data_IF_687693508079
#
_entry.id   IF_687693508079
#
_cell.length_a   1.000
_cell.length_b   1.000
_cell.length_c   1.000
_cell.angle_alpha   90.00
_cell.angle_beta   90.00
_cell.angle_gamma   90.00
#
_symmetry.space_group_name_H-M   'P 1'
#
loop_
_entity.id
_entity.type
_entity.pdbx_description
1 polymer ?
#
# COMPACT_ATOMS: atom_id res chain seq x y z
N UNK A 1 -8.88 15.61 6.54
CA UNK A 1 -10.37 15.54 5.39
C UNK A 1 -9.62 14.40 4.47
N UNK A 2 -10.38 13.34 3.79
CA UNK A 2 -10.22 11.95 2.96
C UNK A 2 -9.09 10.94 3.75
N UNK A 3 -9.10 11.23 5.29
CA UNK A 3 -7.82 10.15 5.94
C UNK A 3 -8.54 9.10 6.68
N UNK A 4 -9.87 8.76 6.79
CA UNK A 4 -10.42 7.78 7.32
C UNK A 4 -11.55 7.48 6.34
N UNK A 5 -12.11 6.34 6.36
CA UNK A 5 -13.18 6.04 5.73
C UNK A 5 -14.24 6.62 6.15
N UNK A 6 -14.84 7.26 7.12
CA UNK A 6 -16.08 8.26 7.84
C UNK A 6 -15.63 9.39 6.71
N UNK A 7 -14.36 10.57 6.74
CA UNK A 7 -14.22 11.11 5.96
C UNK A 7 -14.47 11.07 4.69
N UNK A 8 -14.02 10.09 4.13
CA UNK A 8 -14.23 9.77 2.87
C UNK A 8 -15.89 9.74 2.34
N UNK A 9 -16.68 8.80 3.13
CA UNK A 9 -18.24 8.71 3.03
C UNK A 9 -18.51 10.22 3.08
N UNK A 10 -17.87 11.08 3.35
CA UNK A 10 -19.01 12.06 4.13
C UNK A 10 -18.75 13.27 2.30
N UNK A 11 -17.72 13.22 1.61
CA UNK A 11 -17.49 13.60 0.68
C UNK A 11 -18.51 12.91 -0.34
N UNK A 12 -18.37 11.61 -0.15
CA UNK A 12 -19.25 11.03 -1.45
C UNK A 12 -20.45 11.34 -1.43
N UNK A 13 -20.73 11.45 0.02
CA UNK A 13 -22.25 12.06 0.34
C UNK A 13 -23.20 13.24 -0.26
N UNK A 14 -22.03 14.16 0.02
CA UNK A 14 -22.04 15.22 -0.39
C UNK A 14 -21.82 15.77 -2.04
N UNK A 15 -21.53 15.10 -2.98
CA UNK A 15 -21.19 15.12 -4.02
C UNK A 15 -22.88 14.07 -5.17
N UNK A 16 -23.70 15.51 -6.25
CA UNK A 16 -24.68 15.53 -6.70
C UNK A 16 -24.58 13.63 -7.47
N UNK A 17 -23.31 13.60 -7.99
CA UNK A 17 -23.22 13.01 -8.96
C UNK A 17 -22.32 11.46 -8.52
N UNK A 18 -22.61 11.15 -6.84
CA UNK A 18 -21.70 10.27 -6.33
C UNK A 18 -21.35 8.86 -6.91
N UNK A 19 -22.42 8.66 -7.96
CA UNK A 19 -22.25 7.37 -8.32
C UNK A 19 -21.12 7.11 -9.33
N UNK A 20 -20.23 8.55 -9.69
CA UNK A 20 -19.30 8.77 -10.33
C UNK A 20 -17.90 8.73 -9.77
N UNK A 21 -17.70 8.63 -8.54
CA UNK A 21 -16.87 8.85 -7.46
C UNK A 21 -16.88 7.13 -7.06
N UNK A 22 -15.27 6.86 -7.09
CA UNK A 22 -14.79 5.75 -6.89
C UNK A 22 -13.66 5.93 -5.96
N UNK A 23 -13.22 4.94 -4.97
CA UNK A 23 -11.99 5.13 -3.93
C UNK A 23 -10.73 4.07 -4.54
N UNK A 24 -9.72 4.67 -4.49
CA UNK A 24 -8.19 3.98 -4.24
C UNK A 24 -7.89 3.72 -2.83
N UNK A 25 -7.99 2.68 -2.56
CA UNK A 25 -7.10 2.01 -1.34
C UNK A 25 -5.54 1.92 -1.25
N UNK A 26 -4.77 2.64 -0.68
CA UNK A 26 -3.17 2.32 -0.30
C UNK A 26 -2.95 2.13 0.54
N UNK A 27 -1.86 0.67 1.01
CA UNK A 27 -1.87 -0.09 1.66
C UNK A 27 -0.90 1.04 2.65
N UNK A 28 -0.05 1.38 2.17
CA UNK A 28 0.85 2.61 3.40
C UNK A 28 0.26 3.88 4.09
N UNK A 29 -1.04 4.55 2.93
CA UNK A 29 -1.83 5.53 3.50
C UNK A 29 -2.80 5.20 4.78
N UNK A 30 -3.30 3.64 4.36
CA UNK A 30 -4.54 3.41 5.27
C UNK A 30 -3.94 2.92 6.71
N UNK A 31 -2.59 2.05 6.74
CA UNK A 31 -1.42 2.04 8.00
C UNK A 31 -1.24 3.13 8.57
N UNK A 32 -0.62 4.33 7.79
CA UNK A 32 -0.25 5.39 8.19
C UNK A 32 -1.63 6.36 8.95
N UNK A 33 -2.95 6.02 8.73
CA UNK A 33 -3.94 6.37 8.90
C UNK A 33 -4.53 5.61 10.36
N UNK A 34 -4.14 4.55 10.90
CA UNK A 34 -4.60 3.58 12.01
C UNK A 34 -4.71 2.35 11.94
N UNK A 35 -4.87 1.81 10.57
CA UNK A 35 -5.74 1.08 10.62
C UNK A 35 -4.91 -0.31 10.27
N UNK A 36 -5.48 -1.31 10.92
CA UNK A 36 -4.43 -2.57 10.98
C UNK A 36 -3.85 -3.53 10.08
N UNK A 37 -3.50 -3.32 8.53
CA UNK A 37 -2.85 -3.82 7.63
C UNK A 37 -2.07 -5.46 7.72
N UNK A 38 -1.51 -5.07 8.73
CA UNK A 38 -0.38 -6.13 8.71
C UNK A 38 -0.96 -7.09 9.37
N UNK A 39 -1.63 -6.90 10.51
CA UNK A 39 -2.32 -8.35 11.35
C UNK A 39 -3.66 -8.72 11.20
N UNK A 40 -4.90 -7.31 10.65
CA UNK A 40 -6.10 -7.85 10.44
C UNK A 40 -6.75 -7.20 9.18
N UNK A 41 -6.21 -7.32 8.18
CA UNK A 41 -6.55 -7.18 6.59
C UNK A 41 -7.73 -6.90 6.55
N UNK A 42 -8.75 -7.88 7.15
CA UNK A 42 -10.05 -8.25 6.77
C UNK A 42 -10.67 -7.64 7.54
N UNK A 43 -10.53 -7.16 8.82
CA UNK A 43 -11.55 -6.27 9.47
C UNK A 43 -11.43 -5.37 9.16
N UNK A 44 -10.46 -4.39 8.07
CA UNK A 44 -10.16 -3.38 7.57
C UNK A 44 -10.85 -3.37 6.78
N UNK A 45 -11.11 -4.47 5.54
CA UNK A 45 -11.90 -4.29 4.41
C UNK A 45 -13.45 -4.70 4.80
N UNK A 46 -13.30 -5.41 6.10
CA UNK A 46 -14.93 -5.49 6.71
C UNK A 46 -15.67 -3.91 6.93
N UNK A 47 -14.26 -3.28 7.50
CA UNK A 47 -15.28 -1.50 7.74
C UNK A 47 -14.94 -0.75 6.19
N UNK A 48 -13.84 -0.97 5.51
CA UNK A 48 -14.52 -0.25 4.04
C UNK A 48 -15.90 -0.79 3.62
N UNK A 49 -16.27 -2.04 3.31
CA UNK A 49 -17.44 -2.33 2.75
C UNK A 49 -18.65 -1.81 3.51
N UNK A 50 -18.82 -1.50 4.66
CA UNK A 50 -19.82 -1.04 5.65
C UNK A 50 -19.86 0.85 5.57
N UNK A 51 -18.39 0.80 5.76
CA UNK A 51 -18.42 2.76 5.44
C UNK A 51 -18.55 2.84 3.70
N UNK A 52 -17.55 2.79 2.90
CA UNK A 52 -17.82 2.94 1.44
C UNK A 52 -18.38 2.03 0.35
N UNK A 53 -18.25 0.92 0.87
CA UNK A 53 -18.87 -0.30 -0.30
C UNK A 53 -17.65 -0.83 -1.19
N UNK A 54 -17.92 -1.71 -1.18
CA UNK A 54 -16.22 -2.26 -2.02
C UNK A 54 -16.94 -2.28 -3.46
N UNK A 55 -18.00 -1.95 -4.01
CA UNK A 55 -18.13 -1.70 -5.07
C UNK A 55 -17.39 -0.55 -5.45
N UNK A 56 -17.50 0.36 -4.82
CA UNK A 56 -16.73 1.70 -5.20
C UNK A 56 -14.91 1.74 -4.74
N UNK A 57 -14.35 0.15 -4.44
CA UNK A 57 -12.92 0.31 -4.98
C UNK A 57 -12.62 -0.04 -5.80
N UNK A 58 -11.68 0.78 -6.77
CA UNK A 58 -11.48 0.55 -8.18
C UNK A 58 -10.16 0.35 -8.71
N UNK A 59 -8.93 0.63 -7.67
CA UNK A 59 -7.72 1.10 -7.61
C UNK A 59 -7.00 0.50 -6.39
N UNK A 60 -6.22 -0.35 -6.23
CA UNK A 60 -4.87 -0.82 -5.01
C UNK A 60 -3.79 0.14 -5.33
N UNK A 61 -3.49 0.44 -4.48
CA UNK A 61 -1.72 1.77 -4.47
C UNK A 61 -1.31 0.70 -3.26
N UNK A 62 -0.33 -0.59 -4.03
CA UNK A 62 0.24 -1.42 -3.19
C UNK A 62 2.00 -0.70 -2.78
N UNK A 63 2.22 0.01 -1.70
CA UNK A 63 3.27 0.13 -0.79
C UNK A 63 3.04 -0.26 0.39
N UNK A 64 4.58 -0.45 0.48
CA UNK A 64 5.02 -0.73 2.02
C UNK A 64 4.93 1.18 2.66
N UNK A 65 5.06 0.81 4.11
CA UNK A 65 5.49 1.70 5.30
C UNK A 65 6.94 1.65 5.44
N UNK A 66 7.44 3.32 5.84
CA UNK A 66 8.78 3.16 6.66
C UNK A 66 8.64 3.68 7.71
N UNK A 67 7.04 3.35 7.75
CA UNK A 67 6.61 3.92 9.68
C UNK A 67 5.52 3.07 10.41
N UNK A 68 5.53 3.00 11.46
CA UNK A 68 4.84 2.09 12.11
C UNK A 68 3.30 2.93 11.76
N UNK A 69 2.17 1.62 12.11
CA UNK A 69 0.99 2.06 12.23
C UNK A 69 0.73 3.56 13.00
N UNK A 70 -0.66 4.03 12.08
CA UNK A 70 -0.72 5.68 13.11
C UNK A 70 0.12 6.45 13.34
N UNK A 71 1.01 6.86 12.05
CA UNK A 71 2.24 7.37 12.49
C UNK A 71 1.91 8.89 11.91
N UNK A 72 1.04 8.63 10.59
CA UNK A 72 0.68 10.20 9.57
C UNK A 72 1.95 10.93 9.01
N UNK A 73 2.80 9.71 8.42
CA UNK A 73 3.63 10.31 7.68
C UNK A 73 3.74 10.16 6.02
N UNK A 74 3.43 9.56 5.88
CA UNK A 74 2.94 9.11 4.18
C UNK A 74 4.53 8.73 3.68
N UNK A 75 5.18 7.76 3.78
CA UNK A 75 6.36 7.87 3.88
C UNK A 75 6.65 6.08 3.09
N UNK A 76 6.11 5.95 1.44
CA UNK A 76 6.52 4.51 1.13
C UNK A 76 7.97 3.74 1.48
N UNK A 77 8.20 2.83 1.46
CA UNK A 77 9.05 1.45 1.46
C UNK A 77 8.67 0.64 0.62
N UNK A 78 9.87 0.43 -0.31
CA UNK A 78 9.73 -0.79 -1.15
C UNK A 78 9.41 -2.29 -0.69
N UNK A 79 8.82 -2.92 -1.61
CA UNK A 79 8.37 -3.80 -0.70
C UNK A 79 8.84 -4.53 0.03
N UNK A 80 8.47 -5.22 1.15
CA UNK A 80 9.05 -6.01 2.25
C UNK A 80 10.04 -5.47 3.19
N UNK A 81 10.27 -3.87 2.93
CA UNK A 81 11.69 -3.45 3.43
C UNK A 81 10.76 -1.92 4.39
N UNK A 82 9.85 -2.36 4.55
CA UNK A 82 8.77 -1.33 5.69
C UNK A 82 8.28 -2.33 6.08
N UNK A 83 7.44 -1.66 7.38
CA UNK A 83 6.78 -2.46 8.78
C UNK A 83 5.28 -3.07 8.43
N UNK A 84 4.84 -2.52 7.61
CA UNK A 84 4.07 -3.40 6.57
C UNK A 84 4.46 -5.18 5.95
N UNK A 85 5.42 -4.98 5.85
CA UNK A 85 6.09 -6.19 4.83
C UNK A 85 5.66 -7.08 4.06
N UNK A 86 6.33 -7.42 3.47
CA UNK A 86 6.41 -8.44 2.28
C UNK A 86 5.00 -9.50 2.09
N UNK A 87 5.11 -10.56 3.46
CA UNK A 87 3.58 -11.35 3.55
C UNK A 87 2.60 -10.74 3.53
N UNK A 88 2.53 -9.50 4.05
CA UNK A 88 0.66 -9.21 4.29
C UNK A 88 0.95 -8.64 2.77
N UNK A 89 1.53 -7.38 2.34
CA UNK A 89 1.69 -6.96 0.64
C UNK A 89 0.78 -8.32 0.10
N UNK A 90 1.60 -9.57 -0.24
CA UNK A 90 1.66 -10.42 -1.34
C UNK A 90 0.11 -11.21 -1.02
N UNK A 91 0.01 -11.13 0.34
CA UNK A 91 -1.54 -11.86 0.55
C UNK A 91 -3.04 -10.84 -0.09
N UNK A 92 -2.27 -9.57 -0.01
CA UNK A 92 -3.21 -8.75 -0.64
C UNK A 92 -3.26 -8.39 -2.15
N UNK A 93 -2.12 -8.39 -2.77
CA UNK A 93 -2.13 -8.75 -3.96
C UNK A 93 -2.90 -9.75 -4.68
N UNK A 94 -2.96 -10.94 -4.19
CA UNK A 94 -3.34 -11.98 -4.33
C UNK A 94 -4.60 -12.37 -4.06
N UNK A 95 -5.15 -11.77 -3.14
CA UNK A 95 -6.51 -11.48 -2.78
C UNK A 95 -7.56 -11.85 -3.87
N UNK A 96 -8.23 -12.77 -3.95
CA UNK A 96 -9.43 -13.07 -4.82
C UNK A 96 -10.36 -11.79 -4.83
N UNK A 97 -10.96 -11.25 -3.69
CA UNK A 97 -11.42 -9.79 -3.91
C UNK A 97 -11.47 -8.90 -4.84
N UNK A 98 -9.97 -9.01 -5.02
CA UNK A 98 -9.05 -8.21 -5.88
C UNK A 98 -8.54 -8.60 -7.56
N UNK A 99 -8.99 -9.82 -7.93
CA UNK A 99 -8.58 -10.07 -9.03
C UNK A 99 -9.07 -9.56 -10.43
N UNK A 100 -10.06 -8.41 -10.36
CA UNK A 100 -10.38 -7.30 -11.16
C UNK A 100 -9.79 -5.78 -10.76
N UNK A 101 -9.04 -5.78 -9.70
CA UNK A 101 -9.03 -4.86 -9.55
C UNK A 101 -7.09 -4.25 -9.83
N UNK A 102 -7.02 -2.99 -10.52
CA UNK A 102 -5.53 -2.80 -10.60
C UNK A 102 -4.76 -2.39 -9.42
N UNK A 103 -3.52 -3.62 -9.84
CA UNK A 103 -2.28 -2.72 -8.35
C UNK A 103 -1.60 -1.96 -8.97
N UNK A 104 -1.41 -1.28 -8.57
CA UNK A 104 -0.32 -0.33 -8.96
C UNK A 104 0.69 0.24 -7.83
N UNK A 105 2.46 0.32 -8.47
CA UNK A 105 3.21 0.55 -6.89
C UNK A 105 3.92 1.49 -7.01
N UNK A 106 4.03 1.65 -6.16
CA UNK A 106 4.41 4.24 -5.92
C UNK A 106 5.60 3.88 -5.28
N UNK A 107 6.38 3.15 -5.10
CA UNK A 107 7.20 2.76 -4.21
C UNK A 107 8.75 3.82 -4.70
N UNK A 108 9.09 4.11 -3.72
CA UNK A 108 10.75 4.79 -3.83
C UNK A 108 11.59 4.26 -5.10
N UNK A 109 12.31 5.12 -5.74
CA UNK A 109 13.47 4.99 -6.42
C UNK A 109 14.79 4.69 -5.61
N UNK A 110 15.06 3.30 -6.18
CA UNK A 110 16.68 2.52 -4.91
C UNK A 110 18.14 3.47 -5.39
N UNK A 111 18.45 3.70 -4.57
CA UNK A 111 19.88 4.42 -4.82
C UNK A 111 20.20 5.67 -4.10
N UNK A 112 21.15 5.85 -3.82
CA UNK A 112 21.18 7.00 -2.60
C UNK A 112 21.66 7.89 -3.84
N UNK A 113 22.45 8.16 -4.68
CA UNK A 113 22.85 9.43 -5.46
C UNK A 113 21.50 9.55 -6.87
N UNK A 114 20.29 10.32 -6.52
CA UNK A 114 19.24 10.42 -7.41
C UNK A 114 19.65 10.51 -9.12
N UNK A 115 21.26 10.74 -9.74
CA UNK A 115 21.11 11.03 -10.80
C UNK A 115 21.94 9.07 -11.25
N UNK A 116 21.34 8.37 -10.36
CA UNK A 116 21.97 7.13 -10.99
C UNK A 116 20.81 5.85 -9.87
N UNK A 117 20.07 6.10 -9.71
CA UNK A 117 18.66 6.04 -8.94
C UNK A 117 18.03 5.36 -10.08
N UNK A 118 17.00 4.12 -9.62
CA UNK A 118 16.45 3.70 -10.67
C UNK A 118 15.10 2.98 -9.97
N UNK A 119 14.24 2.37 -10.72
CA UNK A 119 13.04 2.00 -10.46
C UNK A 119 12.90 0.79 -9.99
N UNK A 120 12.40 0.71 -8.88
CA UNK A 120 12.57 -0.91 -8.10
C UNK A 120 11.55 -1.80 -9.03
N UNK A 121 10.11 -1.34 -9.39
CA UNK A 121 9.16 -2.20 -9.85
C UNK A 121 9.29 -3.10 -10.54
N UNK A 122 10.35 -3.56 -11.62
CA UNK A 122 10.50 -4.84 -12.59
C UNK A 122 10.82 -6.02 -11.28
N UNK A 123 11.70 -5.40 -10.14
CA UNK A 123 12.47 -6.34 -9.62
C UNK A 123 10.68 -6.88 -8.43
N UNK A 124 10.24 -5.45 -7.84
CA UNK A 124 8.91 -5.78 -6.73
C UNK A 124 8.07 -6.76 -7.44
N UNK A 125 7.62 -6.18 -8.99
CA UNK A 125 6.90 -6.94 -9.73
C UNK A 125 6.99 -9.00 -9.74
N UNK A 126 7.84 -8.82 -9.97
CA UNK A 126 8.68 -10.69 -10.09
C UNK A 126 8.99 -10.76 -8.64
N UNK A 127 9.12 -10.55 -7.63
CA UNK A 127 8.77 -10.60 -5.99
C UNK A 127 7.50 -11.04 -5.61
N UNK A 128 6.46 -10.05 -6.24
CA UNK A 128 4.73 -10.68 -6.10
C UNK A 128 4.65 -11.78 -6.72
N UNK A 129 4.59 -11.89 -8.43
CA UNK A 129 4.91 -13.37 -9.23
C UNK A 129 5.01 -14.34 -8.72
N UNK A 130 6.56 -14.31 -8.46
CA UNK A 130 7.23 -15.42 -7.64
C UNK A 130 6.51 -16.12 -6.07
N UNK A 131 6.08 -15.03 -5.55
CA UNK A 131 5.60 -15.10 -4.13
C UNK A 131 6.54 -15.14 -3.49
N UNK A 132 7.90 -14.65 -3.20
CA UNK A 132 8.52 -14.73 -2.75
C UNK A 132 9.65 -13.50 -2.58
N UNK A 133 9.96 -13.12 -0.71
CA UNK A 133 10.60 -12.15 -0.95
C UNK A 133 12.13 -12.45 -0.76
N UNK A 134 12.89 -11.19 -1.92
CA UNK A 134 14.49 -11.58 -2.05
C UNK A 134 15.05 -10.18 -0.93
N UNK A 135 15.42 -10.78 0.05
CA UNK A 135 15.70 -9.65 1.13
C UNK A 135 17.29 -9.02 0.73
N UNK A 136 18.27 -9.51 -0.61
CA UNK A 136 19.01 -9.23 -1.31
C UNK A 136 18.89 -8.30 -2.64
N UNK A 137 17.52 -8.67 -3.27
CA UNK A 137 17.05 -7.84 -3.99
C UNK A 137 17.50 -6.26 -4.57
N UNK A 138 17.56 -5.50 -3.55
CA UNK A 138 18.09 -4.12 -3.39
C UNK A 138 19.56 -4.10 -2.59
N UNK A 139 20.32 -4.64 -2.75
CA UNK A 139 21.71 -4.10 -2.19
C UNK A 139 21.82 -2.65 -1.63
N UNK A 140 21.33 -1.88 -1.96
CA UNK A 140 21.69 -0.32 -1.51
C UNK A 140 21.10 0.12 -0.49
N UNK A 141 19.88 -0.73 -0.47
CA UNK A 141 18.79 -0.42 1.21
C UNK A 141 19.56 -1.01 2.12
N UNK A 142 19.81 -3.03 2.05
CA UNK A 142 21.21 -3.47 3.00
C UNK A 142 21.90 -2.78 4.01
N UNK A 143 22.94 -1.74 2.54
CA UNK A 143 24.12 -1.10 3.45
C UNK A 143 23.41 -0.38 3.97
N UNK A 144 22.41 0.17 4.64
CA UNK A 144 22.03 1.35 5.27
C UNK A 144 21.88 1.30 6.66
N UNK A 145 21.82 -0.30 7.24
CA UNK A 145 21.61 -0.73 8.29
C UNK A 145 23.21 -1.46 9.30
N UNK A 146 24.04 -1.51 8.60
CA UNK A 146 25.17 -1.60 8.87
C UNK A 146 26.33 -0.59 8.90
N UNK A 147 25.43 1.57 9.25
CA UNK A 147 26.31 2.12 9.46
C UNK A 147 25.69 2.24 10.78
N UNK A 148 25.81 1.59 12.13
CA UNK A 148 25.55 2.46 13.50
C UNK A 148 26.77 2.20 14.82
#
# INVERSE_FOLDING_TARGET
IGRTFEELAQIIDGVKLNEKLSVTFDTCHTNDAGYNIKEDFSGVMEEFDKVIGLDRLKVLHINDSKNPQGSHKDRHANIGFGTIGFDTLNKIVHDPMFDNISKILETPYVGKDKKKAYAPYGKEISMFKAQAFDPEVFPELLAEEVTL
#
